data_IF_265905772659
#
_entry.id   IF_265905772659
#
_cell.length_a   1.000
_cell.length_b   1.000
_cell.length_c   1.000
_cell.angle_alpha   90.00
_cell.angle_beta   90.00
_cell.angle_gamma   90.00
#
_symmetry.space_group_name_H-M   'P 1'
#
loop_
_entity.id
_entity.type
_entity.pdbx_description
1 polymer ?
#
# COMPACT_ATOMS: atom_id res chain seq x y z
N UNK A 1 -30.35 3.49 -13.46
CA UNK A 1 -30.67 3.06 -12.58
C UNK A 1 -29.41 3.80 -11.63
N UNK A 2 -29.18 5.22 -10.60
CA UNK A 2 -28.42 5.69 -10.35
C UNK A 2 -26.96 5.28 -9.56
N UNK A 3 -26.07 5.53 -10.44
CA UNK A 3 -24.63 4.76 -9.37
C UNK A 3 -24.30 6.24 -8.33
N UNK A 4 -24.61 6.04 -7.10
CA UNK A 4 -24.59 6.67 -5.47
C UNK A 4 -22.97 7.11 -5.85
N UNK A 5 -22.57 8.02 -6.26
CA UNK A 5 -21.03 8.74 -5.87
C UNK A 5 -21.02 8.65 -4.57
N UNK A 6 -20.51 7.65 -4.09
CA UNK A 6 -19.55 8.30 -2.45
C UNK A 6 -19.12 9.64 -3.01
N UNK A 7 -20.26 10.26 -2.07
CA UNK A 7 -19.12 11.57 -1.59
C UNK A 7 -18.36 11.45 -0.42
N UNK A 8 -16.90 11.37 -0.87
CA UNK A 8 -16.27 11.63 0.50
C UNK A 8 -16.19 12.17 1.24
N UNK A 9 -16.45 12.63 2.19
CA UNK A 9 -16.56 13.77 3.10
C UNK A 9 -15.31 13.65 3.77
N UNK A 10 -14.13 13.71 3.38
CA UNK A 10 -12.70 13.59 4.00
C UNK A 10 -13.27 14.96 5.36
N UNK A 11 -12.85 14.20 6.49
CA UNK A 11 -12.82 14.82 7.63
C UNK A 11 -11.65 15.52 8.22
N UNK A 12 -11.44 16.51 9.08
CA UNK A 12 -10.13 16.78 9.22
C UNK A 12 -9.14 15.62 9.73
N UNK A 13 -9.98 14.88 10.22
CA UNK A 13 -9.01 13.44 11.21
C UNK A 13 -8.43 12.95 9.94
N UNK A 14 -9.26 12.25 8.55
CA UNK A 14 -8.72 11.75 7.44
C UNK A 14 -7.93 12.77 6.80
N UNK A 15 -7.74 14.19 7.00
CA UNK A 15 -6.84 15.05 6.21
C UNK A 15 -5.12 14.89 7.17
N UNK A 16 -5.42 14.51 8.42
CA UNK A 16 -4.63 14.55 9.59
C UNK A 16 -4.01 13.31 9.38
N UNK A 17 -4.28 12.09 9.18
CA UNK A 17 -4.35 11.03 9.04
C UNK A 17 -2.95 10.80 7.86
N UNK A 18 -3.70 11.28 6.57
CA UNK A 18 -2.71 11.23 4.99
C UNK A 18 -1.72 11.93 5.35
N UNK A 19 -1.79 13.32 5.82
CA UNK A 19 -0.63 13.59 5.96
C UNK A 19 0.44 13.16 6.94
N UNK A 20 -0.21 12.44 8.42
CA UNK A 20 0.96 11.69 9.26
C UNK A 20 1.43 10.36 8.37
N UNK A 21 0.63 9.59 7.78
CA UNK A 21 0.82 8.57 6.53
C UNK A 21 2.12 8.82 5.47
N UNK A 22 1.77 10.12 4.51
CA UNK A 22 2.66 10.23 3.43
C UNK A 22 3.93 11.04 4.03
N UNK A 23 3.54 11.82 5.52
CA UNK A 23 5.29 12.13 5.95
C UNK A 23 5.61 10.78 6.07
N UNK A 24 5.42 9.75 7.17
CA UNK A 24 5.93 8.58 7.50
C UNK A 24 6.78 7.89 7.17
N UNK A 25 5.83 7.62 5.81
CA UNK A 25 5.77 6.05 5.37
C UNK A 25 5.81 6.43 3.49
N UNK A 26 4.47 6.98 3.31
CA UNK A 26 4.61 7.27 1.63
C UNK A 26 5.67 8.10 0.96
N UNK A 27 5.49 9.30 1.28
CA UNK A 27 6.78 10.22 0.62
C UNK A 27 8.75 9.33 1.27
N UNK A 28 8.91 9.29 2.11
CA UNK A 28 10.13 8.25 2.29
C UNK A 28 10.31 6.98 1.57
N UNK A 29 9.05 6.23 1.29
CA UNK A 29 9.31 5.00 0.47
C UNK A 29 9.50 5.14 -1.22
N UNK A 30 8.48 6.14 -1.44
CA UNK A 30 8.70 6.58 -3.02
C UNK A 30 9.92 7.25 -3.23
N UNK A 31 10.87 8.14 -2.04
CA UNK A 31 12.38 8.35 -2.38
C UNK A 31 12.94 7.20 -2.63
N UNK A 32 12.98 6.34 -1.62
CA UNK A 32 13.65 4.89 -1.76
C UNK A 32 13.60 4.17 -2.82
N UNK A 33 12.24 3.98 -2.95
CA UNK A 33 11.86 3.16 -4.24
C UNK A 33 12.22 3.80 -5.78
N UNK A 34 12.55 4.76 -5.92
CA UNK A 34 12.85 5.35 -7.12
C UNK A 34 14.65 5.73 -6.93
N UNK A 35 15.23 5.99 -6.07
CA UNK A 35 16.45 5.70 -5.93
C UNK A 35 17.03 4.09 -6.17
N UNK A 36 16.27 3.31 -5.89
CA UNK A 36 16.66 2.47 -5.97
C UNK A 36 16.30 1.91 -7.53
N UNK A 37 15.68 2.17 -8.22
CA UNK A 37 15.47 1.87 -9.75
C UNK A 37 15.92 2.86 -10.45
N UNK A 38 16.32 3.85 -10.77
CA UNK A 38 17.45 5.13 -10.75
C UNK A 38 19.16 4.25 -11.04
N UNK A 39 19.29 3.32 -10.10
CA UNK A 39 20.82 2.53 -9.86
C UNK A 39 20.50 1.42 -10.52
N UNK A 40 19.18 0.94 -11.35
CA UNK A 40 19.21 -0.29 -12.03
C UNK A 40 18.36 -1.53 -11.45
N UNK A 41 18.14 -1.23 -9.93
CA UNK A 41 17.50 -2.19 -9.17
C UNK A 41 16.50 -2.51 -10.04
N UNK A 42 16.14 -3.58 -10.46
CA UNK A 42 14.53 -3.84 -10.01
C UNK A 42 13.81 -4.12 -9.26
N UNK A 43 12.60 -3.49 -8.93
CA UNK A 43 11.95 -2.77 -7.83
C UNK A 43 10.32 -3.04 -7.99
N UNK A 44 9.91 -3.61 -6.85
CA UNK A 44 8.38 -3.86 -7.17
C UNK A 44 7.34 -3.32 -5.94
N UNK A 45 6.44 -2.22 -5.85
CA UNK A 45 6.03 -1.58 -5.25
C UNK A 45 4.39 -1.84 -4.99
N UNK A 46 3.99 -1.88 -4.10
CA UNK A 46 2.95 -1.84 -3.60
C UNK A 46 2.41 -1.33 -2.24
N UNK A 47 0.72 -1.03 -2.07
CA UNK A 47 0.01 -0.58 -1.49
C UNK A 47 -1.05 -0.93 -0.59
N UNK A 48 -1.05 -1.74 0.46
CA UNK A 48 -2.15 -1.74 1.10
C UNK A 48 -3.05 -1.42 1.40
N UNK A 49 -4.46 -1.53 0.79
CA UNK A 49 -5.69 -1.28 1.46
C UNK A 49 -6.25 -2.10 2.05
N UNK A 50 -5.91 -2.77 2.79
CA UNK A 50 -7.15 -4.26 3.43
C UNK A 50 -7.55 -3.25 4.52
N UNK A 51 -8.69 -3.65 4.89
CA UNK A 51 -9.22 -2.58 5.90
C UNK A 51 -8.81 -3.31 7.26
N UNK A 52 -8.91 -2.77 8.55
CA UNK A 52 -9.02 -3.42 9.34
C UNK A 52 -10.24 -3.06 10.08
N UNK A 53 -10.58 -4.51 10.57
CA UNK A 53 -11.84 -4.59 11.33
C UNK A 53 -12.13 -3.54 12.42
N UNK A 54 -11.14 -2.93 13.02
CA UNK A 54 -11.47 -2.00 14.32
C UNK A 54 -12.12 -0.56 13.29
N UNK A 55 -12.99 -0.38 13.77
CA UNK A 55 -13.82 0.51 13.69
C UNK A 55 -13.37 1.77 13.62
N UNK A 56 -13.51 2.82 11.86
CA UNK A 56 -12.91 4.45 11.79
C UNK A 56 -11.33 3.63 12.04
N UNK A 57 -10.52 2.42 11.33
CA UNK A 57 -9.54 2.50 10.75
C UNK A 57 -10.16 1.55 9.31
N UNK A 58 -8.94 2.21 8.29
CA UNK A 58 -8.86 1.62 7.30
C UNK A 58 -7.99 0.57 7.12
N UNK A 59 -6.79 0.38 6.27
CA UNK A 59 -5.44 -0.05 6.64
C UNK A 59 -4.65 0.82 7.05
N UNK A 60 -3.99 0.03 8.27
CA UNK A 60 -3.25 0.70 9.29
C UNK A 60 -2.06 0.61 9.42
N UNK A 61 -1.33 0.77 10.40
CA UNK A 61 0.15 0.18 10.62
C UNK A 61 0.36 -1.15 11.15
N UNK A 62 1.25 -1.76 10.36
CA UNK A 62 1.49 -3.16 11.36
C UNK A 62 0.00 -4.05 10.34
N UNK A 63 -0.72 -3.51 9.75
CA UNK A 63 -2.20 -4.13 9.68
C UNK A 63 -1.41 -5.61 8.34
N UNK A 64 -0.77 -4.95 7.47
CA UNK A 64 0.62 -5.66 6.68
C UNK A 64 0.81 -8.00 7.43
N UNK A 65 1.09 -6.87 8.34
CA UNK A 65 2.12 -8.31 9.05
C UNK A 65 1.26 -9.74 8.94
N UNK A 66 -0.14 -10.05 9.88
CA UNK A 66 -0.64 -11.00 10.28
C UNK A 66 -0.95 -11.60 8.26
N UNK A 67 -1.12 -10.83 7.65
CA UNK A 67 -1.37 -11.08 6.22
C UNK A 67 -0.37 -11.41 5.15
N UNK A 68 0.94 -11.54 5.53
CA UNK A 68 2.24 -11.90 5.10
C UNK A 68 2.29 -13.23 5.29
N UNK A 69 2.36 -13.45 7.12
CA UNK A 69 3.10 -14.17 7.62
C UNK A 69 1.55 -15.25 7.80
N UNK A 70 0.28 -14.88 7.67
CA UNK A 70 -0.55 -16.04 7.89
C UNK A 70 -1.24 -16.72 9.39
N UNK A 71 -0.93 -15.65 9.80
CA UNK A 71 -0.85 -15.37 11.15
C UNK A 71 -2.39 -14.56 11.83
N UNK A 72 -3.47 -14.74 10.87
CA UNK A 72 -4.65 -13.87 11.21
C UNK A 72 -5.01 -13.90 12.86
N UNK A 73 -5.40 -15.23 13.23
CA UNK A 73 -5.66 -15.13 14.47
C UNK A 73 -5.06 -14.58 15.50
N UNK A 74 -3.56 -14.59 15.28
CA UNK A 74 -2.73 -13.72 16.20
C UNK A 74 -2.67 -11.70 16.37
N UNK A 75 -3.81 -11.29 15.27
CA UNK A 75 -3.76 -9.99 15.26
C UNK A 75 -5.68 -9.73 14.38
N UNK A 76 -6.50 -10.29 15.10
CA UNK A 76 -7.59 -10.57 13.95
C UNK A 76 -8.10 -9.05 13.66
N UNK A 77 -8.20 -8.16 15.03
CA UNK A 77 -7.89 -6.85 15.15
C UNK A 77 -7.40 -5.81 14.09
N UNK A 78 -6.78 -6.26 13.36
CA UNK A 78 -5.85 -6.22 12.53
C UNK A 78 -5.90 -6.01 10.83
N UNK A 79 -6.09 -7.23 10.74
CA UNK A 79 -6.83 -7.87 9.19
C UNK A 79 -7.98 -8.53 9.25
N UNK A 80 -8.89 -9.08 10.28
CA UNK A 80 -9.66 -9.59 10.49
C UNK A 80 -9.17 -11.51 10.24
N UNK A 81 -10.36 -12.76 10.41
CA UNK A 81 -9.99 -14.01 10.29
C UNK A 81 -11.04 -14.41 9.64
N UNK A 82 -12.07 -13.55 9.08
CA UNK A 82 -12.71 -13.89 7.83
C UNK A 82 -12.72 -14.64 6.66
N UNK A 83 -13.07 -15.35 6.11
CA UNK A 83 -13.00 -15.99 4.60
C UNK A 83 -12.10 -14.87 3.84
N UNK A 84 -12.79 -14.05 3.41
CA UNK A 84 -12.11 -12.67 2.90
C UNK A 84 -10.69 -12.60 3.35
N UNK A 85 -10.37 -12.34 4.53
CA UNK A 85 -9.20 -11.95 5.77
C UNK A 85 -7.72 -12.83 4.79
N UNK A 86 -8.45 -14.55 5.03
CA UNK A 86 -7.50 -15.68 4.66
C UNK A 86 -7.56 -15.28 3.32
N UNK A 87 -8.47 -15.63 1.97
CA UNK A 87 -7.87 -15.10 0.67
C UNK A 87 -7.34 -14.08 0.45
N UNK A 88 -6.88 -12.78 1.11
CA UNK A 88 -6.06 -11.97 1.32
C UNK A 88 -4.62 -12.55 1.76
N UNK A 89 -4.85 -12.95 2.59
CA UNK A 89 -3.49 -13.41 2.86
C UNK A 89 -2.74 -14.68 1.72
N UNK A 90 -3.56 -15.10 1.78
CA UNK A 90 -2.95 -16.30 0.48
C UNK A 90 -2.47 -15.20 -0.55
N UNK A 91 -3.22 -14.06 -1.42
CA UNK A 91 -3.28 -13.38 -2.23
C UNK A 91 -1.84 -12.73 -1.91
N UNK A 92 -1.15 -11.94 -0.81
CA UNK A 92 0.17 -11.43 -0.48
C UNK A 92 1.21 -12.67 -0.30
N UNK A 93 0.80 -13.85 0.54
CA UNK A 93 1.87 -14.68 0.48
C UNK A 93 2.19 -15.15 -0.84
N UNK A 94 1.35 -15.28 -1.70
CA UNK A 94 1.75 -16.14 -3.44
C UNK A 94 2.69 -14.81 -4.01
N UNK A 95 2.27 -13.50 -3.64
CA UNK A 95 3.09 -12.50 -4.58
C UNK A 95 4.82 -12.46 -3.78
N UNK A 96 4.49 -12.75 -2.38
CA UNK A 96 5.38 -12.75 -1.71
C UNK A 96 6.84 -13.80 -1.82
N UNK A 97 5.97 -14.98 -2.12
CA UNK A 97 6.58 -16.28 -2.48
C UNK A 97 7.25 -16.23 -3.97
N UNK A 98 6.35 -15.57 -4.65
CA UNK A 98 6.77 -15.63 -6.35
C UNK A 98 7.97 -14.46 -6.64
N UNK A 99 8.10 -13.18 -6.02
CA UNK A 99 9.57 -12.19 -5.73
C UNK A 99 10.64 -13.31 -5.04
N UNK A 100 10.66 -13.85 -3.69
CA UNK A 100 11.55 -14.40 -3.26
C UNK A 100 11.99 -16.17 -4.04
N UNK A 101 11.21 -16.45 -4.76
CA UNK A 101 11.81 -17.39 -5.72
C UNK A 101 12.76 -16.49 -7.11
N UNK A 102 12.74 -15.44 -7.14
CA UNK A 102 13.08 -14.44 -8.45
C UNK A 102 12.15 -14.36 -9.61
N UNK A 103 10.58 -14.40 -9.27
CA UNK A 103 10.14 -14.28 -9.96
C UNK A 103 9.54 -12.74 -10.29
N UNK A 104 8.66 -12.06 -11.42
CA UNK A 104 8.19 -10.56 -10.82
C UNK A 104 6.88 -11.48 -11.55
N UNK A 105 6.35 -10.59 -10.12
CA UNK A 105 5.36 -10.85 -9.80
C UNK A 105 3.88 -10.23 -10.24
N UNK A 106 4.79 -8.36 -10.66
CA UNK A 106 3.73 -7.65 -11.52
C UNK A 106 4.86 -6.61 -12.19
N UNK A 107 4.28 -5.74 -12.94
CA UNK A 107 5.49 -4.74 -13.81
C UNK A 107 6.51 -4.41 -12.97
N UNK A 108 7.47 -4.27 -13.26
CA UNK A 108 8.90 -3.51 -12.02
C UNK A 108 8.20 -1.85 -12.06
N UNK A 109 8.34 -1.57 -11.10
CA UNK A 109 8.35 -0.07 -10.58
C UNK A 109 9.74 1.22 -11.80
N UNK A 110 9.24 1.57 -12.92
CA UNK A 110 9.47 2.00 -13.88
C UNK A 110 10.02 4.07 -13.65
N UNK A 111 10.36 4.26 -12.23
CA UNK A 111 10.30 5.66 -11.96
C UNK A 111 9.14 6.68 -11.55
N UNK A 112 8.67 7.56 -11.32
CA UNK A 112 7.80 8.26 -11.21
C UNK A 112 6.72 8.11 -11.37
N UNK A 113 5.48 7.96 -11.25
CA UNK A 113 4.38 7.51 -12.00
C UNK A 113 4.27 5.70 -12.41
N UNK A 114 5.49 4.80 -11.70
CA UNK A 114 5.79 3.85 -12.31
C UNK A 114 4.37 2.51 -11.71
N UNK A 115 4.31 1.41 -12.28
CA UNK A 115 3.35 0.65 -11.93
C UNK A 115 3.57 0.20 -10.02
N UNK A 116 2.18 0.43 -9.42
CA UNK A 116 2.20 -0.22 -7.75
C UNK A 116 0.74 -0.71 -7.75
N UNK A 117 0.80 -1.81 -7.03
CA UNK A 117 -0.28 -3.13 -6.85
C UNK A 117 -0.27 -2.34 -5.83
N UNK A 118 -1.78 -2.53 -5.73
CA UNK A 118 -3.12 -2.16 -4.79
C UNK A 118 -3.74 -3.35 -4.28
N UNK A 119 -3.44 -3.35 -3.15
CA UNK A 119 -3.73 -4.87 -2.32
C UNK A 119 -4.83 -4.49 -1.29
N UNK A 120 -6.25 -4.73 -1.68
CA UNK A 120 -7.03 -4.48 -1.08
C UNK A 120 -8.36 -5.46 -1.37
N UNK A 121 -9.59 -5.37 -0.72
CA UNK A 121 -10.56 -5.44 -1.31
C UNK A 121 -10.96 -6.19 -2.63
N UNK A 122 -10.65 -4.97 -3.54
CA UNK A 122 -10.31 -5.03 -4.74
C UNK A 122 -8.58 -4.66 -5.65
N UNK A 123 -8.07 -6.33 -6.02
CA UNK A 123 -6.71 -6.19 -6.34
C UNK A 123 -6.43 -5.41 -7.54
N UNK A 124 -5.75 -4.50 -8.07
CA UNK A 124 -5.12 -3.85 -9.14
C UNK A 124 -3.95 -3.35 -9.47
N UNK A 125 -3.01 -3.32 -10.07
CA UNK A 125 -1.94 -2.60 -10.77
C UNK A 125 -2.31 -0.90 -11.64
N UNK A 126 -1.86 -0.04 -10.53
CA UNK A 126 -2.15 0.92 -11.31
C UNK A 126 -0.24 2.06 -11.78
N UNK A 127 -0.99 2.78 -12.40
CA UNK A 127 0.10 3.44 -12.63
C UNK A 127 0.04 4.89 -12.08
N UNK A 128 0.70 5.82 -11.34
CA UNK A 128 0.70 7.47 -11.68
C UNK A 128 0.27 7.08 -9.87
N UNK A 129 0.02 5.95 -9.09
CA UNK A 129 -0.74 6.20 -8.03
C UNK A 129 -0.32 7.60 -6.69
N UNK A 130 -1.00 8.14 -6.38
CA UNK A 130 -0.25 9.23 -5.36
C UNK A 130 0.31 10.76 -6.27
N UNK A 131 0.61 10.64 -7.46
CA UNK A 131 1.13 10.86 -8.02
C UNK A 131 1.27 12.75 -7.48
N UNK A 132 0.10 13.27 -7.34
CA UNK A 132 -0.41 14.61 -7.21
C UNK A 132 -0.17 14.81 -5.74
N UNK A 133 -0.22 13.47 -4.94
CA UNK A 133 -0.49 13.93 -3.40
C UNK A 133 1.42 13.71 -2.52
N UNK A 134 2.13 12.85 -3.73
CA UNK A 134 3.53 12.93 -3.44
C UNK A 134 4.37 14.41 -3.98
N UNK A 135 4.19 15.20 -5.02
CA UNK A 135 4.24 16.05 -5.19
C UNK A 135 4.83 17.27 -4.09
N UNK A 136 3.88 17.10 -3.52
CA UNK A 136 3.27 18.22 -2.33
C UNK A 136 4.78 17.28 -1.07
N UNK A 137 5.49 16.74 -1.49
CA UNK A 137 6.29 15.69 -0.52
C UNK A 137 7.86 16.18 -1.06
N UNK A 138 7.94 16.62 -2.48
CA UNK A 138 9.19 17.01 -3.16
C UNK A 138 9.64 18.08 -2.65
N UNK A 139 10.74 17.87 -2.46
CA UNK A 139 11.76 18.95 -2.02
C UNK A 139 11.42 19.47 -0.53
N UNK A 140 10.50 18.84 0.35
CA UNK A 140 10.07 19.16 1.38
C UNK A 140 10.36 18.12 2.84
N UNK A 141 11.18 17.11 2.43
CA UNK A 141 11.35 15.66 2.97
C UNK A 141 13.16 16.07 3.27
N UNK A 142 13.28 15.94 4.43
CA UNK A 142 15.05 15.97 4.97
C UNK A 142 15.47 14.76 3.81
N UNK A 143 15.87 14.87 2.89
CA UNK A 143 17.00 13.97 1.61
C UNK A 143 17.52 11.99 2.93
N UNK A 144 16.76 11.27 2.72
CA UNK A 144 17.60 10.29 3.41
C UNK A 144 18.89 9.59 2.49
N UNK A 145 20.10 10.05 2.81
CA UNK A 145 21.44 9.45 2.04
C UNK A 145 21.07 10.16 0.39
#
# INVERSE_FOLDING_TARGET
>A
MLQRARVDKHTLRDAASTMVTDYHFTAPTEQFVRAHAERGSTVFRYELQWPSPRAGLGACHDSCLPLVFGTLDAAPALAGTDEKARQMSDAVQRLWLDLIRGGEPWEPYDGVSGFTMLLGPETTIVRGHRAVQLAIWENRYPAYG
#
